data_IF_034033787168
#
_entry.id   IF_034033787168
#
_cell.length_a   1.000
_cell.length_b   1.000
_cell.length_c   1.000
_cell.angle_alpha   90.00
_cell.angle_beta   90.00
_cell.angle_gamma   90.00
#
_symmetry.space_group_name_H-M   'P 1'
#
loop_
_entity.id
_entity.type
_entity.pdbx_description
1 polymer ?
#
# COMPACT_ATOMS: atom_id res chain seq x y z
N UNK A 1 22.94 8.68 -7.74
CA UNK A 1 22.58 9.21 -6.19
C UNK A 1 22.42 8.58 -5.22
N UNK A 2 22.30 8.27 -3.85
CA UNK A 2 21.69 7.16 -3.14
C UNK A 2 20.75 7.66 -2.72
N UNK A 3 19.81 7.45 -2.47
CA UNK A 3 18.67 7.58 -1.74
C UNK A 3 18.97 8.03 -0.26
N UNK A 4 18.04 9.36 -0.07
CA UNK A 4 18.30 9.96 1.85
C UNK A 4 17.35 8.54 2.50
N UNK A 5 18.86 7.71 3.15
CA UNK A 5 18.58 6.38 4.25
C UNK A 5 17.71 7.45 5.08
N UNK A 6 16.64 6.75 5.69
CA UNK A 6 16.37 7.45 6.60
C UNK A 6 17.03 6.97 8.02
N UNK A 7 17.96 7.44 8.61
CA UNK A 7 19.20 7.42 8.99
C UNK A 7 19.19 7.19 10.51
N UNK A 8 19.26 5.80 10.55
CA UNK A 8 19.09 4.67 12.06
C UNK A 8 19.08 5.79 13.30
N UNK A 9 18.89 6.54 13.62
CA UNK A 9 19.02 7.66 14.72
C UNK A 9 17.85 8.78 14.81
N UNK A 10 16.69 8.75 13.56
CA UNK A 10 16.04 9.78 13.71
C UNK A 10 15.01 9.96 14.60
N UNK A 11 14.81 10.59 15.71
CA UNK A 11 14.06 10.69 16.88
C UNK A 11 12.45 10.26 16.56
N UNK A 12 12.21 10.89 15.40
CA UNK A 12 10.90 10.89 14.83
C UNK A 12 10.18 8.99 14.56
N UNK A 13 11.36 8.30 14.12
CA UNK A 13 10.78 7.18 14.21
C UNK A 13 10.33 6.52 15.54
N UNK A 14 11.36 6.82 16.46
CA UNK A 14 10.93 6.30 17.88
C UNK A 14 9.36 6.42 18.30
N UNK A 15 8.79 7.32 17.65
CA UNK A 15 6.97 7.55 17.56
C UNK A 15 5.85 6.40 16.93
N UNK A 16 6.72 5.60 16.01
CA UNK A 16 6.25 4.55 15.69
C UNK A 16 6.45 3.09 15.86
N UNK A 17 7.02 2.93 16.93
CA UNK A 17 7.25 1.73 17.59
C UNK A 17 6.02 0.82 17.90
N UNK A 18 5.13 2.00 18.35
CA UNK A 18 3.99 1.38 19.19
C UNK A 18 2.66 1.62 17.83
N UNK A 19 3.10 1.54 16.86
CA UNK A 19 2.33 1.21 15.78
C UNK A 19 1.93 -0.09 15.39
N UNK A 20 0.61 -0.45 15.13
CA UNK A 20 0.39 -1.94 14.11
C UNK A 20 0.67 -1.79 12.23
N UNK A 21 0.16 -0.78 12.08
CA UNK A 21 -0.32 -0.42 11.06
C UNK A 21 0.36 0.89 9.93
N UNK A 22 1.06 1.04 8.91
CA UNK A 22 1.70 1.99 8.30
C UNK A 22 0.35 2.60 7.08
N UNK A 23 0.06 3.36 7.42
CA UNK A 23 -0.88 4.29 5.84
C UNK A 23 -0.13 4.71 5.21
N UNK A 24 0.66 4.23 3.98
CA UNK A 24 1.03 5.25 3.43
C UNK A 24 0.34 5.50 1.86
N UNK A 25 0.27 6.91 1.88
CA UNK A 25 -0.59 7.67 1.19
C UNK A 25 0.23 8.21 -0.18
N UNK A 26 0.30 7.84 -1.42
CA UNK A 26 0.07 8.09 -2.74
C UNK A 26 -0.73 9.27 -3.76
N UNK A 27 -0.49 10.12 -3.69
CA UNK A 27 -1.64 10.96 -5.34
C UNK A 27 -1.33 10.36 -6.34
N UNK A 28 -2.06 9.98 -6.73
CA UNK A 28 -1.89 9.48 -8.08
C UNK A 28 -1.80 10.45 -9.57
N UNK A 29 -2.21 12.00 -9.34
CA UNK A 29 -1.72 12.67 -10.40
C UNK A 29 -0.04 12.95 -10.14
N UNK A 30 0.90 12.85 -9.15
CA UNK A 30 2.02 13.16 -9.14
C UNK A 30 2.83 12.67 -9.88
N UNK A 31 2.60 11.88 -10.53
CA UNK A 31 3.49 11.08 -12.14
C UNK A 31 3.81 12.32 -12.87
N UNK A 32 3.45 13.09 -13.09
CA UNK A 32 4.34 14.61 -14.19
C UNK A 32 4.43 15.70 -13.16
N UNK A 33 4.40 15.60 -12.00
CA UNK A 33 4.78 16.70 -11.37
C UNK A 33 6.16 16.68 -10.67
N UNK A 34 6.60 17.56 -10.49
CA UNK A 34 8.09 17.91 -9.82
C UNK A 34 8.13 19.31 -8.50
N UNK A 35 8.94 18.72 -7.75
CA UNK A 35 9.58 19.73 -6.44
C UNK A 35 10.80 19.60 -6.63
N UNK A 36 11.18 20.80 -6.31
CA UNK A 36 12.55 21.53 -5.75
C UNK A 36 12.79 20.64 -4.54
N UNK A 37 14.38 20.39 -4.50
CA UNK A 37 14.52 20.26 -2.98
C UNK A 37 15.05 21.13 -2.51
N UNK A 38 15.72 21.32 -1.01
CA UNK A 38 16.78 22.69 -0.72
C UNK A 38 17.76 22.95 -1.60
N UNK A 39 17.99 22.55 -2.26
CA UNK A 39 19.46 23.27 -3.50
C UNK A 39 18.82 23.15 -4.83
N UNK A 40 17.43 23.25 -5.11
CA UNK A 40 17.13 23.53 -6.13
C UNK A 40 16.48 22.38 -7.28
N UNK A 41 17.04 21.33 -6.90
CA UNK A 41 17.43 20.01 -7.19
C UNK A 41 15.50 19.44 -7.72
N UNK A 42 15.53 19.47 -9.05
CA UNK A 42 13.88 18.99 -9.23
C UNK A 42 13.91 17.28 -9.69
N UNK A 43 13.11 16.68 -8.71
CA UNK A 43 12.65 15.27 -7.98
C UNK A 43 10.82 15.46 -8.74
N UNK A 44 10.88 14.21 -9.67
CA UNK A 44 9.45 14.17 -9.85
C UNK A 44 9.00 13.63 -8.66
N UNK A 45 7.63 13.69 -7.90
CA UNK A 45 7.08 13.81 -6.89
C UNK A 45 6.65 11.83 -6.75
N UNK A 46 6.14 11.47 -7.76
CA UNK A 46 6.05 10.00 -8.02
C UNK A 46 6.92 9.04 -7.26
N UNK A 47 8.41 9.45 -8.40
CA UNK A 47 9.32 8.99 -8.03
C UNK A 47 9.87 8.84 -6.57
N UNK A 48 9.83 10.34 -6.11
CA UNK A 48 10.09 10.85 -4.33
C UNK A 48 9.22 9.57 -3.88
N UNK A 49 7.50 9.48 -4.24
CA UNK A 49 7.11 8.66 -3.09
C UNK A 49 7.45 7.19 -3.20
N UNK A 50 8.16 7.05 -4.82
CA UNK A 50 8.54 5.64 -4.77
C UNK A 50 9.61 5.79 -3.72
N UNK A 51 10.88 6.10 -3.64
CA UNK A 51 12.21 6.28 -2.78
C UNK A 51 11.76 6.22 -1.71
N UNK A 52 10.97 7.06 -1.12
CA UNK A 52 10.44 6.76 0.30
C UNK A 52 9.68 5.60 0.70
N UNK A 53 8.81 5.04 0.36
CA UNK A 53 8.40 3.78 0.41
C UNK A 53 9.28 2.50 0.19
N UNK A 54 10.20 2.68 -0.43
CA UNK A 54 11.29 1.50 -0.35
C UNK A 54 11.97 2.04 0.78
N UNK A 55 12.20 3.01 1.29
CA UNK A 55 13.19 3.26 2.22
C UNK A 55 12.38 3.05 3.56
N UNK A 56 10.94 3.00 3.58
CA UNK A 56 10.62 2.49 4.90
C UNK A 56 9.97 1.44 5.42
N UNK A 57 9.83 0.91 3.70
CA UNK A 57 9.17 -0.70 3.72
C UNK A 57 10.67 -1.62 4.89
N UNK A 58 12.07 -1.07 4.03
CA UNK A 58 13.20 -1.76 4.03
C UNK A 58 14.04 -0.95 5.88
N UNK A 59 12.70 -0.30 6.25
CA UNK A 59 13.49 0.00 8.01
C UNK A 59 13.47 -1.01 8.44
N UNK A 60 14.41 -1.20 10.10
CA UNK A 60 13.84 -1.61 10.54
C UNK A 60 12.83 -1.43 11.78
N UNK A 61 12.29 -0.25 11.92
CA UNK A 61 11.45 -0.24 12.76
C UNK A 61 10.03 -0.30 11.96
N UNK A 62 9.97 -0.39 11.01
CA UNK A 62 8.98 -0.86 10.23
C UNK A 62 8.90 -2.76 9.86
N UNK A 63 9.83 -3.13 9.81
CA UNK A 63 10.15 -4.82 9.52
C UNK A 63 8.63 -5.39 9.79
N UNK A 64 8.13 -5.13 11.01
CA UNK A 64 7.00 -5.80 11.75
C UNK A 64 5.67 -5.45 11.57
N UNK A 65 5.37 -4.35 10.58
CA UNK A 65 3.93 -2.98 10.84
C UNK A 65 4.07 -3.85 9.46
N UNK A 66 2.44 -3.80 8.98
CA UNK A 66 1.52 -3.98 8.28
C UNK A 66 1.87 -3.03 7.50
N UNK A 67 1.39 -3.04 5.87
CA UNK A 67 1.65 -1.39 4.77
C UNK A 67 0.18 -1.77 4.51
N UNK A 68 -0.92 -0.61 4.35
CA UNK A 68 -2.04 -0.32 3.70
C UNK A 68 -1.40 0.77 2.66
N UNK A 69 -0.88 0.76 1.24
CA UNK A 69 -1.20 1.51 0.67
C UNK A 69 -2.19 2.19 0.17
N UNK A 70 -2.36 3.19 0.34
CA UNK A 70 -3.71 4.38 0.04
C UNK A 70 -3.18 5.35 -1.24
N UNK A 71 -3.83 4.45 -2.44
CA UNK A 71 -3.96 5.34 -3.95
C UNK A 71 -5.39 7.04 -3.44
N UNK A 72 -4.69 7.97 -3.25
CA UNK A 72 -5.33 9.39 -3.41
C UNK A 72 -5.82 9.85 -4.99
N UNK A 73 -6.33 10.40 -4.57
CA UNK A 73 -7.04 11.64 -5.75
C UNK A 73 -7.21 10.88 -7.11
N UNK A 74 -8.34 10.09 -7.48
CA UNK A 74 -8.41 9.37 -8.13
C UNK A 74 -9.74 10.31 -9.50
N UNK A 75 -10.22 11.27 -8.93
CA UNK A 75 -10.96 11.85 -9.73
C UNK A 75 -10.12 12.93 -10.31
N UNK A 76 -9.09 13.47 -9.43
CA UNK A 76 -7.96 14.10 -10.53
C UNK A 76 -7.31 13.30 -11.52
N UNK A 77 -7.04 12.21 -11.04
CA UNK A 77 -6.50 11.16 -12.21
C UNK A 77 -7.36 10.61 -13.33
N UNK A 78 -9.06 10.83 -13.07
CA UNK A 78 -9.63 10.79 -14.27
C UNK A 78 -9.58 12.02 -15.19
N UNK A 79 -9.37 13.27 -14.79
CA UNK A 79 -9.09 14.10 -15.59
C UNK A 79 -8.15 14.39 -16.59
N UNK A 80 -6.96 14.24 -15.68
CA UNK A 80 -5.63 14.50 -16.07
C UNK A 80 -4.73 13.47 -16.89
N UNK A 81 -5.74 12.45 -16.78
CA UNK A 81 -4.93 10.77 -17.75
C UNK A 81 -5.29 11.23 -19.27
N UNK A 82 -5.88 11.89 -19.27
CA UNK A 82 -6.73 12.04 -21.13
C UNK A 82 -5.88 12.78 -21.62
N UNK A 83 -5.41 13.91 -21.00
CA UNK A 83 -4.75 15.02 -21.52
C UNK A 83 -3.05 14.20 -21.25
N UNK A 84 -2.49 14.02 -20.16
CA UNK A 84 -1.38 13.49 -20.28
C UNK A 84 -1.15 11.98 -19.71
N UNK A 85 -0.52 11.48 -20.51
CA UNK A 85 0.38 10.06 -20.31
C UNK A 85 0.87 10.17 -18.93
N UNK A 86 0.33 8.70 -18.67
CA UNK A 86 0.72 8.12 -17.64
C UNK A 86 2.59 7.77 -17.42
N UNK A 87 2.86 7.77 -18.72
CA UNK A 87 4.37 7.02 -19.25
C UNK A 87 5.24 8.33 -19.29
N UNK A 88 5.10 9.53 -19.09
CA UNK A 88 5.34 10.59 -18.91
C UNK A 88 6.65 10.25 -17.44
N UNK A 89 6.38 10.07 -16.56
CA UNK A 89 6.88 9.18 -15.41
C UNK A 89 8.06 8.02 -16.11
N UNK A 90 8.97 8.32 -15.66
CA UNK A 90 9.76 7.25 -16.06
C UNK A 90 9.71 5.63 -15.61
N UNK A 91 9.19 5.73 -13.97
CA UNK A 91 8.79 4.47 -13.49
C UNK A 91 7.73 4.02 -14.13
N UNK A 92 6.57 4.75 -14.83
CA UNK A 92 5.78 4.34 -15.94
C UNK A 92 5.88 4.17 -16.99
N UNK A 93 7.27 3.78 -17.79
CA UNK A 93 7.41 4.46 -19.09
C UNK A 93 6.68 2.72 -20.23
N UNK A 94 6.69 1.97 -19.38
CA UNK A 94 6.15 0.84 -19.80
C UNK A 94 4.72 0.47 -19.63
N UNK A 95 3.71 1.48 -19.27
CA UNK A 95 2.42 1.76 -18.82
C UNK A 95 1.74 1.66 -20.69
N UNK A 96 1.31 0.61 -21.30
CA UNK A 96 0.36 0.70 -22.12
C UNK A 96 -0.75 0.54 -22.20
N UNK A 97 -1.69 1.55 -22.77
CA UNK A 97 -3.21 1.56 -22.38
C UNK A 97 -3.72 0.68 -23.49
N UNK A 98 -4.03 -0.30 -23.92
CA UNK A 98 -5.23 -1.55 -24.51
C UNK A 98 -6.47 -0.26 -24.98
N UNK A 99 -6.19 0.53 -26.01
CA UNK A 99 -7.22 0.96 -26.60
C UNK A 99 -7.69 -0.04 -27.32
N UNK A 100 -8.82 -0.92 -26.82
CA UNK A 100 -10.26 -0.96 -27.44
C UNK A 100 -11.05 -0.52 -28.14
N UNK A 101 -10.70 -0.55 -29.90
CA UNK A 101 -11.13 -0.07 -30.98
C UNK A 101 -13.14 -0.22 -31.01
N UNK A 102 -13.49 -1.10 -30.50
CA UNK A 102 -14.91 -1.38 -29.63
C UNK A 102 -15.59 -0.50 -28.35
N UNK A 103 -15.95 0.85 -28.71
CA UNK A 103 -16.28 1.41 -28.37
C UNK A 103 -17.74 1.07 -28.05
N UNK A 104 -18.50 0.26 -28.13
CA UNK A 104 -19.17 -0.46 -28.03
C UNK A 104 -19.93 -1.55 -26.53
N UNK A 105 -19.12 -1.80 -26.21
CA UNK A 105 -19.15 -2.64 -24.86
C UNK A 105 -18.83 -1.76 -23.65
N UNK A 106 -19.59 -1.38 -22.65
CA UNK A 106 -19.61 -0.57 -21.40
C UNK A 106 -18.84 -1.41 -20.31
N UNK A 107 -18.30 -2.10 -20.85
CA UNK A 107 -17.61 -3.21 -19.55
C UNK A 107 -16.14 -3.41 -19.34
N UNK A 108 -15.65 -2.32 -20.57
CA UNK A 108 -14.04 -2.15 -20.20
C UNK A 108 -13.68 -1.01 -19.33
N UNK A 109 -13.16 -1.18 -18.30
CA UNK A 109 -12.32 -0.26 -17.50
C UNK A 109 -11.76 1.12 -18.12
N UNK A 110 -11.92 2.26 -17.69
CA UNK A 110 -11.62 3.74 -18.42
C UNK A 110 -10.08 3.72 -17.77
N UNK A 111 -9.18 4.47 -18.67
CA UNK A 111 -8.25 4.75 -18.52
C UNK A 111 -7.39 5.09 -17.50
N UNK A 112 -8.64 5.96 -16.61
CA UNK A 112 -8.20 6.15 -15.22
C UNK A 112 -8.23 4.65 -13.86
N UNK A 113 -9.31 3.71 -14.46
CA UNK A 113 -8.85 2.58 -13.86
C UNK A 113 -7.73 1.71 -14.51
N UNK A 114 -7.69 1.54 -15.24
CA UNK A 114 -6.32 0.71 -15.37
C UNK A 114 -5.15 1.79 -15.14
N UNK A 115 -5.09 2.84 -15.18
CA UNK A 115 -4.15 3.82 -14.80
C UNK A 115 -4.07 3.32 -12.99
N UNK A 116 -5.05 3.24 -12.21
CA UNK A 116 -5.20 2.90 -10.92
C UNK A 116 -4.38 1.61 -10.76
N UNK A 117 -5.26 0.54 -11.46
CA UNK A 117 -4.32 -0.92 -11.64
C UNK A 117 -3.08 -1.40 -11.39
N UNK A 118 -2.74 -0.32 -12.31
CA UNK A 118 -1.22 -0.33 -12.74
C UNK A 118 -0.61 0.25 -11.65
N UNK A 119 -0.12 1.33 -11.54
CA UNK A 119 0.21 1.97 -10.41
C UNK A 119 0.43 1.04 -8.86
N UNK A 120 -0.94 0.64 -8.58
CA UNK A 120 -1.22 -0.45 -7.73
C UNK A 120 -0.05 -1.41 -7.70
N UNK A 121 -0.19 -2.22 -8.79
CA UNK A 121 0.93 -3.47 -9.66
C UNK A 121 2.29 -2.99 -9.45
N UNK A 122 2.58 -1.51 -9.60
CA UNK A 122 4.00 -1.37 -9.35
C UNK A 122 4.59 -1.28 -7.89
N UNK A 123 4.16 -0.50 -7.43
CA UNK A 123 4.01 -0.31 -5.75
C UNK A 123 4.14 -1.81 -5.11
N UNK A 124 2.67 -2.83 -5.69
CA UNK A 124 2.91 -4.21 -5.29
C UNK A 124 4.15 -4.66 -5.58
N UNK A 125 4.75 -4.79 -6.45
CA UNK A 125 6.03 -5.42 -7.26
C UNK A 125 6.94 -4.99 -6.75
N UNK A 126 6.81 -3.54 -6.46
CA UNK A 126 8.69 -3.07 -5.19
C UNK A 126 8.49 -4.36 -4.08
N UNK A 127 6.79 -3.75 -3.38
CA UNK A 127 6.86 -4.17 -2.05
C UNK A 127 7.30 -5.64 -1.53
N UNK A 128 6.63 -6.71 -2.77
CA UNK A 128 6.93 -7.95 -3.10
C UNK A 128 8.91 -8.32 -3.05
N UNK A 129 9.29 -7.75 -3.75
CA UNK A 129 10.65 -7.13 -4.00
C UNK A 129 11.62 -7.18 -2.84
N UNK A 130 10.92 -6.60 -2.00
CA UNK A 130 11.47 -6.28 -0.39
C UNK A 130 11.41 -6.73 0.51
N UNK A 131 9.90 -7.26 0.92
CA UNK A 131 9.63 -8.60 1.99
C UNK A 131 8.52 -9.78 1.61
N UNK A 132 8.93 -10.79 1.98
CA UNK A 132 7.43 -11.49 2.06
C UNK A 132 6.19 -11.57 2.81
N UNK A 133 6.38 -10.23 3.14
CA UNK A 133 4.49 -9.30 3.15
C UNK A 133 3.75 -9.31 2.50
N UNK A 134 2.38 -9.24 2.66
CA UNK A 134 1.47 -9.01 2.04
C UNK A 134 1.48 -7.11 2.09
N UNK A 135 1.54 -6.44 0.60
CA UNK A 135 1.09 -5.10 0.82
C UNK A 135 -0.83 -5.10 0.61
N UNK A 136 -1.36 -4.40 0.89
CA UNK A 136 -2.83 -3.90 1.01
C UNK A 136 -2.91 -2.96 0.97
N UNK A 137 -3.75 -2.82 -0.41
CA UNK A 137 -4.24 -1.41 -1.20
C UNK A 137 -5.75 -1.14 -1.34
N UNK A 138 -5.70 0.79 -1.03
CA UNK A 138 -7.11 0.92 -1.29
C UNK A 138 -6.99 2.43 -2.10
N UNK A 139 -8.35 2.33 -3.07
CA UNK A 139 -8.56 3.82 -3.59
C UNK A 139 -9.27 4.21 -2.45
N UNK A 140 -8.74 5.88 -2.73
CA UNK A 140 -9.57 7.16 -1.60
C UNK A 140 -9.53 7.98 -2.44
N UNK A 141 -10.99 9.23 -2.75
CA UNK A 141 -10.82 10.27 -3.50
C UNK A 141 -10.97 11.44 -2.02
N UNK A 142 -10.01 11.50 -1.22
CA UNK A 142 -9.73 12.41 -0.21
C UNK A 142 -11.06 13.34 0.12
N UNK A 143 -11.46 13.75 -0.64
CA UNK A 143 -12.67 15.27 -0.46
C UNK A 143 -14.17 13.99 -0.48
N UNK A 144 -14.22 12.39 -0.43
CA UNK A 144 -14.96 12.16 -0.37
C UNK A 144 -15.01 11.02 1.23
N UNK A 145 -15.90 11.67 2.40
CA UNK A 145 -15.86 10.73 3.43
C UNK A 145 -15.79 9.52 3.28
N UNK A 146 -17.05 8.55 2.34
CA UNK A 146 -17.49 7.33 2.09
C UNK A 146 -15.89 6.40 1.97
N UNK A 147 -15.13 7.12 0.87
CA UNK A 147 -13.82 6.77 0.71
C UNK A 147 -12.81 6.38 1.51
N UNK A 148 -12.99 7.20 2.44
CA UNK A 148 -11.87 7.50 2.79
C UNK A 148 -12.21 6.74 4.96
N UNK A 149 -13.47 6.53 5.08
CA UNK A 149 -14.06 5.70 6.02
C UNK A 149 -13.67 4.50 5.43
N UNK A 150 -14.45 3.59 4.12
CA UNK A 150 -14.26 2.97 3.42
C UNK A 150 -12.29 2.26 3.62
N UNK A 151 -11.49 3.03 3.94
CA UNK A 151 -9.99 2.69 3.96
C UNK A 151 -9.72 2.60 5.25
N UNK A 152 -10.05 3.64 6.73
CA UNK A 152 -10.15 3.59 8.16
C UNK A 152 -10.80 2.05 8.18
N UNK A 153 -11.26 1.79 7.74
CA UNK A 153 -12.21 0.53 8.23
C UNK A 153 -11.42 -0.97 7.76
N UNK A 154 -11.20 -0.66 6.35
CA UNK A 154 -10.28 -1.91 6.05
C UNK A 154 -8.91 -1.67 6.66
N UNK A 155 -8.34 -0.96 7.38
CA UNK A 155 -7.02 -0.50 8.00
C UNK A 155 -7.33 -1.61 9.39
N UNK A 156 -8.81 -1.57 10.13
CA UNK A 156 -8.69 -2.00 11.21
C UNK A 156 -8.80 -3.33 10.90
N UNK A 157 -9.70 -4.15 9.92
CA UNK A 157 -9.96 -5.39 9.55
C UNK A 157 -8.85 -5.87 9.63
N UNK A 158 -7.31 -5.13 9.18
CA UNK A 158 -6.24 -5.54 8.72
C UNK A 158 -5.59 -5.81 10.14
N UNK A 159 -5.64 -4.93 11.23
CA UNK A 159 -5.33 -4.91 12.44
C UNK A 159 -6.17 -6.40 13.35
N UNK A 160 -7.33 -6.27 13.16
CA UNK A 160 -7.97 -7.34 13.96
C UNK A 160 -7.22 -9.02 13.40
N UNK A 161 -7.25 -9.00 12.16
CA UNK A 161 -7.25 -10.67 11.31
C UNK A 161 -5.09 -10.60 12.30
N UNK A 162 -4.58 -9.81 12.22
CA UNK A 162 -3.15 -9.36 12.52
C UNK A 162 -3.04 -10.62 13.90
N UNK A 163 -4.15 -9.71 15.33
CA UNK A 163 -4.34 -10.25 16.38
C UNK A 163 -4.77 -11.42 16.73
N UNK A 164 -5.96 -11.91 16.09
CA UNK A 164 -6.41 -13.31 15.42
C UNK A 164 -5.19 -14.45 15.30
N UNK A 165 -5.09 -14.20 14.25
CA UNK A 165 -3.55 -14.62 13.83
C UNK A 165 -2.12 -15.31 15.00
N UNK A 166 -2.17 -14.40 16.15
CA UNK A 166 -1.18 -14.07 17.09
C UNK A 166 -1.88 -14.45 18.39
N UNK A 167 -3.29 -15.00 18.27
CA UNK A 167 -3.59 -15.88 19.74
C UNK A 167 -3.48 -17.20 19.47
N UNK A 168 -2.64 -17.83 19.78
CA UNK A 168 -1.94 -19.49 19.74
C UNK A 168 -3.46 -19.73 19.88
N UNK A 169 -4.31 -21.13 19.89
CA UNK A 169 -5.20 -21.92 19.95
C UNK A 169 -5.11 -22.87 21.48
N UNK A 170 -5.22 -22.06 22.82
CA UNK A 170 -5.70 -22.47 23.61
C UNK A 170 -6.18 -23.74 23.97
N UNK A 171 -7.62 -23.83 22.87
CA UNK A 171 -8.62 -24.87 23.41
C UNK A 171 -8.45 -25.98 22.66
N UNK A 172 -7.19 -26.81 22.41
CA UNK A 172 -6.83 -27.89 22.08
C UNK A 172 -6.55 -29.07 23.45
N UNK A 173 -6.25 -28.52 24.46
CA UNK A 173 -5.83 -29.81 25.84
C UNK A 173 -6.52 -29.85 26.61
N UNK A 174 -7.93 -29.78 26.45
CA UNK A 174 -8.78 -30.17 27.65
C UNK A 174 -9.91 -31.10 27.71
N UNK A 175 -9.16 -32.10 26.66
CA UNK A 175 -10.29 -33.48 26.56
C UNK A 175 -9.35 -34.74 26.34
N UNK A 176 -8.95 -34.95 27.35
CA UNK A 176 -8.28 -36.64 27.25
C UNK A 176 -7.66 -36.80 28.49
N UNK A 177 -8.51 -36.53 29.77
CA UNK A 177 -7.59 -37.74 30.95
C UNK A 177 -8.85 -37.34 32.15
N UNK A 178 -9.78 -38.53 31.92
CA UNK A 178 -10.93 -39.16 32.32
C UNK A 178 -11.46 -40.62 31.83
N UNK A 179 -10.86 -41.17 31.63
CA UNK A 179 -11.48 -42.54 31.38
C UNK A 179 -10.28 -43.91 31.58
N UNK A 180 -9.91 -43.71 33.07
CA UNK A 180 -9.44 -45.48 33.12
C UNK A 180 -9.74 -45.29 34.75
N UNK A 181 -10.88 -45.79 35.55
CA UNK A 181 -10.77 -46.20 36.60
C UNK A 181 -12.04 -46.79 36.82
N UNK A 182 -12.40 -47.80 36.38
CA UNK A 182 -13.31 -48.59 37.23
C UNK A 182 -13.26 -50.57 36.47
N UNK A 183 -12.55 -51.20 36.34
CA UNK A 183 -13.19 -52.55 36.30
C UNK A 183 -12.24 -53.34 36.94
N UNK A 184 -12.51 -53.78 38.75
CA UNK A 184 -12.04 -55.16 39.10
C UNK A 184 -12.85 -55.34 39.72
N UNK A 185 -13.55 -55.97 40.63
CA UNK A 185 -13.97 -56.96 41.87
C UNK A 185 -15.09 -57.43 41.63
#
# INVERSE_FOLDING_TARGET
MHPRSLGKHCKWLDMFEDTDIVLFCVSMTDYDEYSADCNGVLTNKMLASKDLFESMVTHPTFENKNFLLILNKFDLLEEKIEQVPLSQCEWFHDFKPIVSQNRHNSTNPSLAQRAFHYIGMKFKKLFDSLTDKKLFVSLVTGLENDTVDEALRYAREIIMWQQEAEEPSLNNEMSSTDIEASSSA
#
